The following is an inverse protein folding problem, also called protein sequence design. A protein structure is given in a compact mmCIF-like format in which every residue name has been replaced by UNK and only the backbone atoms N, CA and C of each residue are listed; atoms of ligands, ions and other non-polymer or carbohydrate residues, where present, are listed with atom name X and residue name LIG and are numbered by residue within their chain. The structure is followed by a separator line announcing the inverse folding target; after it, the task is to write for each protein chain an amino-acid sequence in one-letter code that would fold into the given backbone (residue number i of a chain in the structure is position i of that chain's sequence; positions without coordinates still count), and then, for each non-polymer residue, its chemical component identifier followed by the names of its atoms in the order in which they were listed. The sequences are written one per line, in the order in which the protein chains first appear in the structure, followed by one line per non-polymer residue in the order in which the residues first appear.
data_IF_953820599000
#
_entry.id   IF_953820599000
#
_cell.length_a   1.000
_cell.length_b   1.000
_cell.length_c   1.000
_cell.angle_alpha   90.00
_cell.angle_beta   90.00
_cell.angle_gamma   90.00
#
_symmetry.space_group_name_H-M   'P 1'
#
loop_
_entity.id
_entity.type
_entity.pdbx_description
1 polymer ?
#
# COMPACT_ATOMS: atom_id res chain seq x y z
N UNK A 1 -17.39 2.05 9.21
CA UNK A 1 -16.22 3.71 8.77
C UNK A 1 -15.46 2.47 8.43
N UNK A 2 -14.78 3.45 6.94
CA UNK A 2 -13.20 2.70 6.72
C UNK A 2 -12.11 2.76 6.72
N UNK A 3 -10.69 2.73 6.59
CA UNK A 3 -9.98 2.52 7.26
C UNK A 3 -9.24 4.51 6.45
N UNK A 4 -9.95 4.58 5.39
CA UNK A 4 -9.66 5.99 4.65
C UNK A 4 -10.92 7.18 5.02
N UNK A 5 -11.97 6.35 5.44
CA UNK A 5 -12.90 7.32 6.00
C UNK A 5 -12.72 8.26 7.31
N UNK A 6 -12.00 7.38 8.30
CA UNK A 6 -11.33 7.82 9.49
C UNK A 6 -10.24 8.42 9.30
N UNK A 7 -9.47 8.41 8.25
CA UNK A 7 -8.25 9.13 7.67
C UNK A 7 -8.56 10.31 7.08
N UNK A 8 -9.56 10.23 6.67
CA UNK A 8 -9.88 11.61 5.66
C UNK A 8 -10.38 12.61 6.95
N UNK A 9 -11.11 11.87 7.88
CA UNK A 9 -11.59 13.13 8.80
C UNK A 9 -10.79 13.35 9.68
N UNK A 10 -9.66 12.43 10.07
CA UNK A 10 -8.59 12.97 10.76
C UNK A 10 -7.44 14.37 10.26
N UNK A 11 -7.52 13.75 8.72
CA UNK A 11 -6.35 14.56 8.11
C UNK A 11 -7.24 15.87 7.82
N UNK A 12 -8.98 16.00 7.15
CA UNK A 12 -9.33 17.72 7.45
C UNK A 12 -9.46 18.49 8.74
N UNK A 13 -8.49 19.58 8.02
CA UNK A 13 -8.19 20.82 8.78
C UNK A 13 -6.69 20.60 8.86
N UNK A 14 -6.15 19.67 8.99
CA UNK A 14 -4.67 19.24 9.70
C UNK A 14 -3.39 19.76 8.47
N UNK A 15 -2.45 19.98 9.28
CA UNK A 15 -0.96 20.87 8.59
C UNK A 15 -0.07 19.59 8.60
N UNK A 16 0.18 18.85 7.53
CA UNK A 16 0.40 17.52 6.86
C UNK A 16 1.85 18.33 5.98
N UNK A 17 3.14 18.37 6.95
CA UNK A 17 4.47 18.52 6.59
C UNK A 17 5.41 17.16 6.62
N UNK A 18 5.63 15.81 5.46
CA UNK A 18 5.86 14.56 5.90
C UNK A 18 7.40 14.97 5.23
N UNK A 19 7.87 15.90 4.41
CA UNK A 19 9.37 15.98 4.56
C UNK A 19 10.08 16.79 5.07
N UNK A 20 9.46 17.86 5.41
CA UNK A 20 10.04 19.36 6.26
C UNK A 20 10.68 20.34 5.49
N UNK A 21 10.25 20.22 4.39
CA UNK A 21 10.64 21.17 2.81
C UNK A 21 9.33 21.64 2.46
N UNK A 22 9.50 23.27 2.39
CA UNK A 22 8.03 24.22 1.63
C UNK A 22 7.14 24.53 2.60
N UNK A 23 6.62 23.67 3.71
CA UNK A 23 5.97 22.97 4.24
C UNK A 23 4.85 22.37 3.74
N UNK A 24 3.41 22.54 4.34
CA UNK A 24 2.23 21.52 4.10
C UNK A 24 2.05 21.67 3.06
N UNK A 25 2.62 20.67 1.72
CA UNK A 25 2.20 20.84 0.69
C UNK A 25 1.03 19.99 -0.09
N UNK A 26 0.65 19.79 -1.26
CA UNK A 26 -0.39 19.06 -2.52
C UNK A 26 0.46 17.79 -1.90
N UNK A 27 1.89 17.20 -2.45
CA UNK A 27 2.47 16.00 -2.45
C UNK A 27 2.11 15.48 -0.76
N UNK A 28 2.24 16.39 0.47
CA UNK A 28 2.59 15.35 1.36
C UNK A 28 1.23 14.47 1.65
N UNK A 29 0.11 15.60 1.79
CA UNK A 29 -1.42 14.69 1.70
C UNK A 29 -1.10 13.59 1.31
N UNK A 30 -0.91 13.70 -0.06
CA UNK A 30 -0.82 12.39 -0.87
C UNK A 30 0.06 11.47 -0.47
N UNK A 31 1.45 11.88 0.28
CA UNK A 31 2.42 11.20 0.87
C UNK A 31 1.74 10.16 2.29
N UNK A 32 0.87 11.29 2.67
CA UNK A 32 0.16 10.77 3.96
C UNK A 32 -0.98 9.24 3.67
N UNK A 33 -1.42 9.62 2.85
CA UNK A 33 -2.69 9.28 1.99
C UNK A 33 -1.51 7.41 1.56
N UNK A 34 -0.93 7.55 0.89
CA UNK A 34 -0.09 6.18 0.82
C UNK A 34 0.60 5.58 1.96
N UNK A 35 1.32 6.17 2.69
CA UNK A 35 1.73 5.67 3.88
C UNK A 35 1.22 4.97 4.71
N UNK A 36 0.03 5.72 5.28
CA UNK A 36 -1.07 5.72 6.30
C UNK A 36 -2.39 4.69 6.08
N UNK A 37 -2.62 4.73 4.84
CA UNK A 37 -3.97 4.05 4.18
C UNK A 37 -3.65 2.96 3.40
N UNK A 38 -2.66 2.95 2.43
CA UNK A 38 -1.91 2.04 1.45
C UNK A 38 -1.05 1.29 1.48
N UNK A 39 -0.23 1.67 2.53
CA UNK A 39 1.33 0.95 3.27
C UNK A 39 2.34 1.24 2.43
N UNK A 40 2.06 2.60 2.03
CA UNK A 40 3.73 2.26 1.27
C UNK A 40 4.97 2.11 2.69
N UNK A 41 6.02 1.64 1.98
CA UNK A 41 7.18 1.34 2.77
C UNK A 41 7.55 2.63 3.29
N UNK A 42 7.54 3.74 3.05
CA UNK A 42 7.98 5.08 3.53
C UNK A 42 7.74 6.53 2.29
N UNK A 43 7.41 7.86 2.77
CA UNK A 43 7.71 8.66 1.94
C UNK A 43 8.38 8.78 0.41
N UNK A 44 9.72 8.02 0.64
CA UNK A 44 10.32 7.70 -0.77
C UNK A 44 9.83 7.07 -1.63
N UNK A 45 8.70 6.25 -1.41
CA UNK A 45 8.11 5.33 -2.41
C UNK A 45 6.80 6.26 -3.08
N UNK A 46 6.84 7.72 -2.68
CA UNK A 46 5.29 8.20 -3.28
C UNK A 46 6.60 9.81 -3.86
N UNK A 47 7.77 9.91 -4.16
CA UNK A 47 8.76 10.91 -4.48
C UNK A 47 7.92 11.30 -6.24
N UNK A 48 7.68 12.49 -5.87
CA UNK A 48 7.79 12.83 -7.59
C UNK A 48 9.17 12.59 -8.71
N UNK A 49 8.46 12.36 -9.79
CA UNK A 49 9.95 12.27 -10.88
C UNK A 49 10.29 13.33 -10.65
N UNK A 50 12.18 13.34 -10.87
CA UNK A 50 13.28 14.60 -11.03
C UNK A 50 13.49 14.36 -12.52
N UNK A 51 13.16 13.93 -13.31
CA UNK A 51 13.26 13.79 -14.91
C UNK A 51 12.14 14.19 -15.81
N UNK A 52 11.07 13.65 -15.47
CA UNK A 52 9.54 13.36 -16.08
C UNK A 52 9.12 15.18 -16.41
N UNK A 53 7.89 15.44 -17.57
CA UNK A 53 7.02 16.61 -17.35
C UNK A 53 6.86 17.13 -16.04
N UNK A 54 6.87 18.08 -15.61
CA UNK A 54 6.93 18.72 -14.13
C UNK A 54 7.75 18.21 -13.15
N UNK A 55 8.69 17.84 -13.54
CA UNK A 55 9.90 17.70 -12.11
C UNK A 55 9.85 18.25 -10.93
N UNK A 56 10.13 17.71 -10.18
CA UNK A 56 9.58 17.65 -8.68
C UNK A 56 7.94 18.00 -8.20
N UNK A 57 7.28 18.22 -9.37
CA UNK A 57 5.64 18.89 -8.73
C UNK A 57 4.99 17.83 -8.84
N UNK A 58 3.84 17.71 -8.53
CA UNK A 58 2.84 16.58 -8.35
C UNK A 58 2.63 15.66 -9.75
N UNK A 59 2.08 16.89 -10.55
CA UNK A 59 1.91 16.13 -12.00
C UNK A 59 3.03 15.49 -12.70
N UNK A 60 3.86 15.52 -12.56
CA UNK A 60 5.12 14.15 -12.34
C UNK A 60 4.70 12.94 -12.03
N UNK A 61 3.99 12.79 -11.05
CA UNK A 61 3.43 11.62 -10.69
C UNK A 61 2.40 10.82 -11.61
N UNK A 62 2.06 11.49 -12.88
CA UNK A 62 1.30 11.03 -13.83
C UNK A 62 2.43 10.98 -14.97
N UNK A 63 3.26 11.75 -15.19
CA UNK A 63 3.97 12.05 -16.78
C UNK A 63 5.37 10.62 -16.39
N UNK A 64 5.69 11.05 -15.37
CA UNK A 64 6.57 10.14 -15.00
C UNK A 64 6.59 8.93 -14.52
N UNK A 65 5.32 8.15 -14.44
CA UNK A 65 4.51 7.04 -13.52
C UNK A 65 4.83 5.70 -14.32
N UNK A 66 5.43 4.89 -13.97
CA UNK A 66 5.17 4.99 -12.07
C UNK A 66 7.10 5.59 -11.83
N UNK A 67 6.69 6.41 -10.37
CA UNK A 67 7.67 6.92 -9.82
C UNK A 67 8.61 6.48 -9.01
N UNK A 68 8.32 4.94 -8.87
CA UNK A 68 8.71 4.16 -7.63
C UNK A 68 8.46 2.74 -8.13
N UNK A 69 8.58 1.55 -7.48
CA UNK A 69 8.11 0.47 -7.84
C UNK A 69 7.07 0.08 -7.13
N UNK A 70 7.26 0.20 -5.77
CA UNK A 70 5.74 0.64 -5.10
C UNK A 70 4.49 1.04 -5.76
N UNK A 71 4.53 2.80 -6.43
CA UNK A 71 3.88 3.27 -7.20
C UNK A 71 3.11 2.66 -7.89
N UNK A 72 4.21 1.63 -8.63
CA UNK A 72 3.72 0.84 -10.37
C UNK A 72 2.99 -0.35 -9.95
N UNK A 73 2.90 -0.82 -9.04
CA UNK A 73 2.17 -1.92 -7.91
C UNK A 73 0.82 -1.44 -7.78
N UNK A 74 0.92 0.03 -6.80
CA UNK A 74 0.06 0.11 -5.74
C UNK A 74 -1.38 0.82 -6.53
N UNK A 75 -1.18 1.44 -7.69
CA UNK A 75 -2.30 2.39 -8.71
C UNK A 75 -2.45 1.26 -9.86
N UNK A 76 -3.25 1.74 -10.62
CA UNK A 76 -3.73 1.40 -12.28
C UNK A 76 -4.11 3.17 -12.58
N UNK A 77 -3.31 3.37 -13.62
CA UNK A 77 -3.23 4.49 -14.17
C UNK A 77 -4.79 4.91 -14.62
N UNK A 78 -5.76 5.86 -14.78
CA UNK A 78 -6.92 5.85 -15.31
C UNK A 78 -6.99 7.47 -15.94
N UNK A 79 -6.69 7.38 -17.58
CA UNK A 79 -7.12 8.23 -18.32
C UNK A 79 -8.05 9.91 -17.89
N UNK A 80 -7.08 11.11 -17.86
CA UNK A 80 -8.60 12.04 -18.12
C UNK A 80 -9.98 11.74 -18.88
N UNK A 81 -10.90 12.11 -18.52
CA UNK A 81 -12.15 11.98 -19.18
C UNK A 81 -12.74 10.90 -18.69
N UNK A 82 -12.30 10.16 -17.47
CA UNK A 82 -13.31 8.85 -17.54
C UNK A 82 -13.29 9.17 -15.95
N UNK A 83 -14.61 8.41 -15.19
CA UNK A 83 -15.20 8.70 -13.98
C UNK A 83 -14.33 8.47 -12.63
N UNK A 84 -14.11 9.28 -11.94
CA UNK A 84 -13.43 9.54 -10.47
C UNK A 84 -14.41 8.51 -10.22
N UNK A 85 -13.47 7.62 -8.84
CA UNK A 85 -13.82 6.90 -7.67
C UNK A 85 -13.34 7.20 -6.93
N UNK A 86 -14.31 7.15 -5.15
CA UNK A 86 -13.61 7.24 -4.46
C UNK A 86 -12.38 6.70 -3.46
N UNK A 87 -11.77 7.28 -3.08
CA UNK A 87 -9.51 6.74 -3.11
C UNK A 87 -8.93 6.89 -3.81
N UNK A 88 -9.06 7.65 -5.32
CA UNK A 88 -8.69 8.03 -6.77
C UNK A 88 -7.46 8.69 -6.30
N UNK A 89 -6.37 9.02 -6.49
CA UNK A 89 -5.71 10.20 -6.44
C UNK A 89 -6.01 10.81 -7.61
N UNK A 90 -6.44 12.30 -7.42
CA UNK A 90 -6.79 12.85 -8.62
C UNK A 90 -5.53 13.96 -9.22
N UNK A 91 -4.84 14.40 -10.19
CA UNK A 91 -4.06 14.64 -10.59
C UNK A 91 -4.38 15.91 -11.86
N UNK A 92 -3.50 16.89 -11.78
CA UNK A 92 -4.07 17.96 -12.68
C UNK A 92 -2.44 18.24 -13.33
N UNK A 93 -2.47 18.67 -14.53
CA UNK A 93 -1.15 19.78 -15.03
C UNK A 93 -1.78 20.77 -14.78
N UNK A 94 -0.41 21.72 -15.03
CA UNK A 94 -0.70 23.05 -15.41
C UNK A 94 -1.92 23.78 -15.56
N UNK A 95 -2.51 24.31 -15.01
CA UNK A 95 -3.98 24.97 -15.68
C UNK A 95 -4.14 26.08 -15.19
N UNK A 96 -4.93 26.78 -14.82
CA UNK A 96 -5.27 28.33 -14.63
C UNK A 96 -5.99 28.19 -12.82
N UNK A 97 -6.46 27.04 -12.44
CA UNK A 97 -6.74 26.40 -11.31
C UNK A 97 -5.44 25.84 -10.46
N UNK A 98 -4.51 25.56 -11.40
CA UNK A 98 -3.38 24.59 -10.82
C UNK A 98 -1.78 25.05 -11.61
N UNK A 99 -1.34 26.73 -11.16
CA UNK A 99 -0.39 26.67 -12.04
C UNK A 99 0.73 25.60 -11.74
N UNK A 100 0.54 25.37 -11.08
CA UNK A 100 2.41 24.45 -10.41
C UNK A 100 1.73 23.36 -10.45
N UNK A 101 0.82 22.78 -11.31
CA UNK A 101 0.50 21.31 -11.11
C UNK A 101 0.07 21.49 -9.58
N UNK A 102 -1.16 20.02 -9.32
CA UNK A 102 -1.69 19.33 -8.17
C UNK A 102 -1.99 18.05 -8.44
N UNK A 103 -2.12 17.91 -6.92
CA UNK A 103 -2.83 16.20 -6.48
C UNK A 103 -3.93 16.29 -5.59
N UNK A 104 -4.92 15.84 -5.22
CA UNK A 104 -5.67 15.46 -4.29
C UNK A 104 -6.15 14.34 -4.11
N UNK A 105 -7.10 13.47 -3.23
CA UNK A 105 -7.78 12.35 -2.75
C UNK A 105 -9.29 12.49 -2.85
N UNK A 106 -9.46 11.64 -3.87
CA UNK A 106 -10.84 11.83 -3.96
C UNK A 106 -11.93 11.23 -3.33
N UNK A 107 -12.99 12.18 -2.42
CA UNK A 107 -13.74 11.33 -1.30
C UNK A 107 -14.94 10.74 -1.56
N UNK A 108 -15.47 10.98 -2.95
CA UNK A 108 -16.72 10.39 -3.36
C UNK A 108 -16.37 10.02 -5.33
N UNK A 109 -17.69 9.31 -5.71
CA UNK A 109 -17.35 8.78 -6.67
C UNK A 109 -18.18 9.96 -7.72
N UNK A 110 -17.62 9.93 -9.13
CA UNK A 110 -18.27 10.99 -9.67
C UNK A 110 -18.26 10.66 -11.22
N UNK A 111 -19.19 10.94 -12.08
CA UNK A 111 -19.40 10.79 -13.58
C UNK A 111 -18.24 11.32 -14.57
N UNK A 112 -18.14 11.07 -15.43
CA UNK A 112 -16.92 11.45 -16.29
C UNK A 112 -17.24 12.75 -16.74
N UNK A 113 -16.18 13.73 -16.38
CA UNK A 113 -16.44 14.92 -16.65
C UNK A 113 -17.37 16.11 -15.69
N UNK A 114 -17.49 15.69 -13.86
CA UNK A 114 -18.18 15.87 -13.55
C UNK A 114 -17.06 16.50 -12.30
N UNK A 115 -17.48 17.72 -11.65
CA UNK A 115 -16.64 18.27 -11.08
C UNK A 115 -16.90 16.76 -9.70
N UNK A 116 -15.35 17.13 -9.23
CA UNK A 116 -14.93 15.76 -8.20
C UNK A 116 -14.61 16.69 -6.22
N UNK A 117 -15.11 15.93 -5.86
CA UNK A 117 -15.24 16.08 -4.48
C UNK A 117 -13.78 15.64 -3.87
N UNK A 118 -13.06 16.55 -3.27
CA UNK A 118 -11.60 16.07 -2.84
C UNK A 118 -11.00 16.68 -1.21
N UNK A 119 -10.04 15.42 -0.97
CA UNK A 119 -9.26 16.04 0.44
C UNK A 119 -8.13 16.51 -0.11
N UNK A 120 -7.83 17.67 -0.23
CA UNK A 120 -6.74 18.20 -0.68
C UNK A 120 -6.11 19.69 0.45
N UNK A 121 -4.50 19.51 -0.09
CA UNK A 121 -3.75 20.32 0.73
C UNK A 121 -3.25 21.46 0.02
N UNK A 122 -3.15 22.58 0.45
CA UNK A 122 -2.03 23.74 -0.29
C UNK A 122 -2.71 23.84 -1.56
N UNK A 123 -4.10 23.79 -1.30
CA UNK A 123 -4.70 24.23 -2.74
C UNK A 123 -5.15 25.78 -2.37
N UNK A 124 -4.95 26.61 -3.70
CA UNK A 124 -5.67 27.81 -3.59
C UNK A 124 -4.61 28.62 -2.14
N UNK A 125 -3.66 28.33 -1.93
CA UNK A 125 -2.60 29.11 -0.57
C UNK A 125 -3.02 28.33 0.78
N UNK A 126 -4.27 27.67 0.65
CA UNK A 126 -3.98 27.43 2.39
C UNK A 126 -3.20 26.15 2.62
N UNK A 127 -2.57 25.64 3.19
CA UNK A 127 -1.86 24.89 3.58
C UNK A 127 -2.33 23.81 4.77
N UNK A 128 -3.17 23.86 5.32
CA UNK A 128 -4.35 22.77 5.97
C UNK A 128 -4.91 22.24 5.00
N UNK A 129 -4.84 20.93 4.54
CA UNK A 129 -6.03 20.04 3.80
C UNK A 129 -7.18 20.79 4.57
N UNK A 130 -8.35 20.17 3.16
CA UNK A 130 -10.04 20.63 3.35
C UNK A 130 -10.54 19.96 2.67
N UNK A 131 -11.87 19.66 2.68
CA UNK A 131 -12.64 18.87 1.72
C UNK A 131 -12.90 20.50 0.94
N UNK A 132 -12.71 20.13 -0.39
CA UNK A 132 -13.71 21.11 -1.54
C UNK A 132 -13.92 20.33 -2.81
N UNK A 133 -14.30 21.56 -3.65
CA UNK A 133 -15.30 20.79 -4.87
C UNK A 133 -14.11 21.50 -6.05
N UNK A 134 -13.82 20.11 -6.78
CA UNK A 134 -12.38 20.48 -7.60
C UNK A 134 -13.31 20.52 -9.10
N UNK A 135 -12.19 20.74 -10.00
CA UNK A 135 -12.49 20.35 -11.63
C UNK A 135 -11.83 19.01 -11.75
N UNK A 136 -12.61 18.07 -13.17
CA UNK A 136 -12.07 17.04 -13.27
C UNK A 136 -10.50 16.93 -13.31
N UNK A 137 -9.82 16.01 -12.90
CA UNK A 137 -8.28 15.83 -12.82
C UNK A 137 -8.04 15.73 -14.47
N UNK A 138 -7.01 16.65 -14.88
CA UNK A 138 -6.57 17.23 -15.97
C UNK A 138 -5.61 16.15 -16.83
N UNK A 139 -4.84 15.53 -15.88
CA UNK A 139 -4.00 14.28 -16.37
C UNK A 139 -4.95 13.08 -16.07
N UNK A 140 -5.33 12.85 -15.06
CA UNK A 140 -6.02 11.78 -14.71
C UNK A 140 -5.78 11.11 -13.27
N UNK A 141 -6.23 9.85 -13.08
CA UNK A 141 -6.53 9.19 -11.95
C UNK A 141 -5.63 8.18 -11.66
N UNK A 142 -4.37 8.02 -10.18
CA UNK A 142 -3.74 6.96 -9.85
C UNK A 142 -4.85 5.98 -8.66
N UNK A 143 -5.31 5.14 -9.58
CA UNK A 143 -6.62 4.45 -8.70
C UNK A 143 -6.02 2.84 -7.89
N UNK A 144 -5.97 3.21 -6.50
CA UNK A 144 -5.40 1.72 -5.82
C UNK A 144 -6.16 0.62 -6.06
N UNK A 145 -5.27 0.10 -6.56
CA UNK A 145 -5.19 -1.77 -6.74
C UNK A 145 -5.90 -2.23 -5.53
N UNK A 146 -5.32 -2.32 -4.44
CA UNK A 146 -6.15 -2.26 -3.35
C UNK A 146 -6.96 -1.56 -2.86
N UNK A 147 -8.56 -1.52 -3.42
CA UNK A 147 -9.62 -1.16 -2.63
C UNK A 147 -9.92 -1.39 -1.02
N UNK A 148 -9.59 -2.32 -0.28
CA UNK A 148 -9.95 -2.75 0.74
C UNK A 148 -9.87 -1.81 2.17
N UNK A 149 -9.33 -0.70 1.98
CA UNK A 149 -9.14 0.47 3.08
C UNK A 149 -10.11 1.23 2.38
N UNK A 150 -10.59 1.43 1.51
CA UNK A 150 -10.96 2.71 1.03
C UNK A 150 -12.88 2.73 1.08
N UNK A 151 -13.01 1.18 0.11
CA UNK A 151 -14.96 0.84 0.10
C UNK A 151 -15.01 -0.08 1.71
N UNK A 152 -14.01 -0.24 3.11
CA UNK A 152 -13.85 -1.14 3.71
C UNK A 152 -14.04 -2.55 3.38
N UNK A 153 -14.65 -3.68 4.19
CA UNK A 153 -14.91 -4.62 3.99
C UNK A 153 -16.02 -4.79 2.94
N UNK A 154 -16.31 -5.04 1.51
CA UNK A 154 -16.37 -5.46 0.52
C UNK A 154 -16.47 -6.69 0.49
N UNK A 155 -17.78 -7.54 0.82
CA UNK A 155 -17.96 -8.70 0.91
C UNK A 155 -16.45 -9.72 1.73
N UNK A 156 -15.95 -9.72 2.77
CA UNK A 156 -15.28 -11.05 3.40
C UNK A 156 -16.31 -12.04 2.80
N UNK A 157 -15.79 -12.81 2.11
CA UNK A 157 -16.72 -14.18 1.98
C UNK A 157 -17.29 -15.00 3.09
N UNK A 158 -18.60 -14.56 3.20
CA UNK A 158 -19.63 -14.94 4.59
C UNK A 158 -18.14 -15.96 4.96
N UNK A 159 -18.92 -16.79 6.08
CA UNK A 159 -17.89 -17.90 6.81
C UNK A 159 -18.76 -19.41 6.30
N UNK A 160 -19.67 -18.96 5.50
CA UNK A 160 -20.26 -19.98 4.45
C UNK A 160 -19.89 -20.05 3.15
N UNK A 161 -19.13 -19.08 2.67
CA UNK A 161 -18.96 -18.81 1.01
C UNK A 161 -17.86 -19.95 0.73
N UNK A 162 -18.32 -20.85 -0.52
CA UNK A 162 -17.48 -21.48 -1.16
C UNK A 162 -16.07 -20.67 -1.34
N UNK A 163 -14.91 -21.33 -1.30
CA UNK A 163 -13.61 -21.07 -2.05
C UNK A 163 -12.96 -22.61 -2.55
N UNK A 164 -12.20 -22.18 -3.30
CA UNK A 164 -10.98 -23.47 -3.64
C UNK A 164 -9.90 -23.27 -2.97
N UNK A 165 -9.65 -24.23 -2.09
CA UNK A 165 -8.79 -24.18 -0.93
C UNK A 165 -7.63 -25.25 -0.94
N UNK A 166 -6.60 -25.64 -1.26
CA UNK A 166 -5.93 -26.51 -1.56
C UNK A 166 -6.43 -27.74 -2.73
N UNK A 167 -7.08 -27.12 -3.81
CA UNK A 167 -7.80 -28.17 -4.04
C UNK A 167 -9.10 -28.51 -4.41
N UNK A 168 -10.03 -28.05 -2.93
CA UNK A 168 -11.05 -28.71 -2.73
C UNK A 168 -12.02 -27.40 -2.24
N UNK A 169 -13.13 -27.08 -2.75
CA UNK A 169 -14.66 -26.23 -2.15
C UNK A 169 -14.58 -26.56 -1.30
N UNK A 170 -14.02 -25.54 -0.13
CA UNK A 170 -14.33 -25.24 1.27
C UNK A 170 -15.13 -24.31 1.32
N UNK A 171 -15.41 -23.96 2.73
CA UNK A 171 -16.19 -22.08 3.29
C UNK A 171 -14.93 -21.62 3.63
N UNK A 172 -15.11 -20.43 3.99
CA UNK A 172 -14.42 -18.93 4.42
C UNK A 172 -13.59 -19.47 5.75
N UNK A 173 -14.55 -19.64 6.55
CA UNK A 173 -14.53 -20.00 7.61
C UNK A 173 -13.55 -21.35 7.73
N UNK A 174 -13.70 -22.70 7.02
CA UNK A 174 -13.44 -23.60 7.35
C UNK A 174 -11.23 -23.46 6.63
N UNK A 175 -10.91 -22.66 5.46
CA UNK A 175 -9.74 -22.50 5.45
C UNK A 175 -9.08 -21.65 6.43
N UNK A 176 -10.08 -20.66 7.01
CA UNK A 176 -9.26 -19.78 8.60
C UNK A 176 -9.10 -20.96 9.28
N UNK A 177 -9.23 -22.03 9.70
CA UNK A 177 -9.30 -22.69 10.44
C UNK A 177 -8.03 -23.55 10.72
N UNK A 178 -7.96 -24.15 9.24
CA UNK A 178 -6.91 -24.79 8.84
C UNK A 178 -5.82 -23.71 8.88
N UNK A 179 -5.84 -22.86 8.36
CA UNK A 179 -4.45 -21.76 7.82
C UNK A 179 -3.81 -21.40 9.59
N UNK A 180 -4.81 -21.27 10.04
CA UNK A 180 -5.03 -21.23 12.26
C UNK A 180 -4.57 -22.17 12.82
N UNK A 181 -4.57 -23.32 12.11
CA UNK A 181 -4.73 -24.82 13.09
C UNK A 181 -2.66 -24.96 12.12
N UNK A 182 -2.27 -24.69 10.86
CA UNK A 182 -1.46 -24.68 10.28
C UNK A 182 0.05 -23.60 10.99
N UNK A 183 -0.43 -22.83 11.41
CA UNK A 183 0.07 -21.45 12.11
C UNK A 183 0.38 -22.03 13.55
N UNK A 184 -0.60 -22.59 14.35
CA UNK A 184 -0.23 -23.03 15.48
C UNK A 184 0.77 -24.39 15.42
N UNK A 185 0.35 -25.45 14.22
CA UNK A 185 1.37 -26.69 14.35
C UNK A 185 2.85 -25.97 13.84
N UNK A 186 2.34 -25.02 13.50
CA UNK A 186 3.71 -24.09 13.07
C UNK A 186 5.24 -23.18 14.68
N UNK A 187 4.10 -23.30 15.28
CA UNK A 187 4.14 -22.61 16.63
C UNK A 187 4.95 -23.65 17.59
N UNK A 188 3.64 -24.63 17.30
CA UNK A 188 4.52 -25.68 18.18
C UNK A 188 5.39 -26.69 17.89
N UNK A 189 6.03 -27.12 16.51
CA UNK A 189 6.78 -27.53 15.80
C UNK A 189 8.26 -26.64 16.54
N UNK A 190 8.09 -25.41 16.41
CA UNK A 190 9.36 -24.47 16.78
C UNK A 190 9.33 -24.53 18.48
N UNK A 191 8.44 -24.92 18.83
CA UNK A 191 8.35 -24.63 20.84
C UNK A 191 8.90 -23.34 20.91
N UNK A 192 8.68 -22.61 22.31
CA UNK A 192 8.92 -21.67 23.19
C UNK A 192 10.83 -21.89 23.08
N UNK A 193 11.25 -20.63 22.84
CA UNK A 193 12.19 -20.25 22.86
C UNK A 193 12.39 -20.18 24.26
N UNK A 194 13.21 -20.69 24.98
CA UNK A 194 13.61 -20.69 26.54
C UNK A 194 14.13 -19.35 26.71
N UNK A 195 13.63 -18.28 27.32
CA UNK A 195 13.88 -17.39 28.24
C UNK A 195 13.42 -15.95 27.69
N UNK A 196 12.60 -16.24 26.53
CA UNK A 196 11.64 -14.98 25.79
C UNK A 196 10.54 -14.77 25.48
N UNK A 197 9.46 -14.24 26.11
CA UNK A 197 8.36 -13.58 25.72
C UNK A 197 8.04 -12.72 24.71
N UNK A 198 8.70 -13.10 23.44
CA UNK A 198 8.35 -12.63 22.15
C UNK A 198 7.10 -13.04 21.12
N UNK A 199 6.02 -12.10 21.15
CA UNK A 199 5.24 -12.89 19.77
C UNK A 199 5.27 -13.13 18.68
N UNK A 200 5.42 -14.50 18.24
CA UNK A 200 5.96 -14.39 17.06
C UNK A 200 5.21 -14.49 15.76
N UNK A 201 4.19 -13.56 15.92
CA UNK A 201 3.34 -13.27 14.54
C UNK A 201 4.00 -12.27 13.80
N UNK A 202 4.51 -11.19 14.32
CA UNK A 202 5.21 -10.34 13.19
C UNK A 202 6.64 -11.30 12.67
N UNK A 203 7.24 -11.95 13.12
CA UNK A 203 8.62 -12.72 12.26
C UNK A 203 7.80 -14.06 11.25
N UNK A 204 6.43 -14.28 11.41
CA UNK A 204 5.90 -15.53 10.73
C UNK A 204 5.73 -14.25 9.53
N UNK A 205 4.72 -13.46 9.97
CA UNK A 205 4.74 -12.58 8.57
C UNK A 205 5.28 -11.52 7.64
N UNK A 206 6.47 -11.44 8.47
CA UNK A 206 7.76 -10.61 7.53
C UNK A 206 8.32 -11.99 6.49
N UNK A 207 8.23 -13.39 7.28
CA UNK A 207 8.34 -14.39 6.27
C UNK A 207 7.99 -14.66 5.27
N UNK A 208 6.45 -14.53 5.51
CA UNK A 208 4.96 -14.86 4.28
C UNK A 208 5.47 -13.87 3.56
N UNK A 209 5.72 -12.60 3.93
CA UNK A 209 5.94 -12.27 3.07
C UNK A 209 6.70 -11.82 1.89
N UNK A 210 8.04 -12.68 2.32
CA UNK A 210 9.13 -13.00 1.75
C UNK A 210 9.26 -14.17 0.88
N UNK A 211 8.62 -15.11 1.35
CA UNK A 211 8.22 -16.27 0.23
C UNK A 211 7.16 -15.63 -0.06
N UNK A 212 6.10 -15.68 -0.41
CA UNK A 212 5.18 -15.04 -1.33
C UNK A 212 6.11 -14.07 -2.25
N UNK A 213 6.88 -13.07 -2.39
CA UNK A 213 7.74 -12.51 -3.11
C UNK A 213 8.89 -13.31 -4.14
N UNK A 214 9.29 -14.72 -3.07
CA UNK A 214 10.18 -15.73 -3.65
C UNK A 214 9.05 -16.88 -4.78
N UNK A 215 7.92 -17.10 -4.05
CA UNK A 215 7.17 -18.01 -5.00
C UNK A 215 6.48 -17.53 -5.94
N UNK A 216 6.18 -16.03 -6.18
CA UNK A 216 5.71 -15.64 -7.58
C UNK A 216 6.78 -14.97 -8.89
N UNK A 217 8.41 -15.50 -8.33
CA UNK A 217 8.60 -15.80 -9.32
C UNK A 217 9.73 -17.22 -9.88
N UNK A 218 8.74 -18.31 -9.36
CA UNK A 218 8.70 -19.73 -9.75
C UNK A 218 7.88 -20.04 -10.72
N UNK A 219 8.07 -20.27 -11.93
CA UNK A 219 7.41 -20.79 -12.86
C UNK A 219 7.63 -22.32 -12.76
N UNK A 220 7.25 -22.54 -11.44
CA UNK A 220 7.14 -24.24 -11.10
C UNK A 220 8.53 -24.94 -11.03
N UNK A 221 9.68 -24.40 -10.94
CA UNK A 221 10.82 -25.11 -10.83
C UNK A 221 11.46 -24.90 -9.27
N UNK A 222 12.02 -25.91 -8.19
CA UNK A 222 12.36 -26.03 -7.06
C UNK A 222 13.68 -24.78 -7.28
N UNK A 223 13.29 -24.27 -5.54
CA UNK A 223 13.99 -22.81 -5.15
C UNK A 223 15.15 -23.34 -4.86
N UNK A 224 16.18 -22.70 -5.64
CA UNK A 224 17.37 -22.76 -5.92
C UNK A 224 18.70 -22.57 -4.42
N UNK A 225 19.77 -23.29 -4.35
CA UNK A 225 20.27 -22.92 -3.27
C UNK A 225 20.79 -21.30 -2.60
N UNK A 226 21.00 -20.96 -4.07
CA UNK A 226 21.71 -19.31 -3.83
C UNK A 226 20.53 -17.89 -3.35
N UNK A 227 19.28 -19.00 -3.89
CA UNK A 227 17.92 -18.46 -3.01
C UNK A 227 17.56 -18.88 -1.58
N UNK A 228 18.05 -20.02 -1.37
CA UNK A 228 17.77 -20.73 0.24
C UNK A 228 18.80 -19.76 1.03
N UNK A 229 19.43 -19.36 0.41
CA UNK A 229 20.75 -18.84 1.21
C UNK A 229 20.71 -17.40 1.66
N UNK A 230 20.34 -16.31 0.43
CA UNK A 230 19.68 -15.15 0.50
C UNK A 230 18.56 -14.81 1.85
N UNK A 231 17.48 -16.09 1.72
CA UNK A 231 16.30 -16.37 2.39
C UNK A 231 17.22 -16.55 3.96
N UNK A 232 18.50 -17.51 4.19
CA UNK A 232 18.78 -17.81 5.52
C UNK A 232 19.23 -16.38 5.90
N UNK A 233 20.08 -15.47 5.14
CA UNK A 233 20.68 -14.20 5.71
C UNK A 233 19.75 -13.48 5.92
N UNK A 234 18.83 -13.00 5.17
CA UNK A 234 17.41 -12.03 5.64
C UNK A 234 17.32 -12.26 6.93
N UNK A 235 17.08 -13.67 7.27
CA UNK A 235 16.82 -14.21 8.76
C UNK A 235 17.21 -14.19 9.72
N UNK A 236 18.56 -14.00 9.25
CA UNK A 236 19.67 -13.36 10.52
C UNK A 236 20.27 -12.30 10.46
N UNK A 237 19.29 -11.34 9.87
CA UNK A 237 19.70 -9.81 9.67
C UNK A 237 18.63 -9.41 10.45
N UNK A 238 17.51 -9.93 10.74
CA UNK A 238 16.51 -9.61 11.11
C UNK A 238 15.70 -10.34 12.32
N UNK A 239 16.44 -11.75 12.95
CA UNK A 239 16.54 -12.21 13.99
C UNK A 239 18.21 -12.00 14.51
N UNK A 240 18.20 -11.81 15.15
CA UNK A 240 19.47 -11.37 16.02
C UNK A 240 20.48 -12.87 16.01
N UNK A 241 21.78 -12.30 15.61
CA UNK A 241 22.53 -13.19 15.23
C UNK A 241 22.36 -14.69 15.67
N UNK A 242 22.20 -14.99 16.92
CA UNK A 242 21.99 -16.34 17.46
C UNK A 242 20.74 -17.29 16.96
N UNK A 243 19.57 -16.60 16.63
CA UNK A 243 18.53 -17.35 16.51
C UNK A 243 18.42 -17.72 14.92
N UNK A 244 19.14 -16.84 14.35
CA UNK A 244 19.06 -17.46 12.62
C UNK A 244 20.37 -18.30 12.51
N UNK A 245 21.69 -18.49 13.20
CA UNK A 245 22.56 -19.66 13.47
C UNK A 245 21.60 -21.03 13.69
N UNK A 246 21.10 -20.97 14.88
CA UNK A 246 19.96 -21.99 15.07
C UNK A 246 19.18 -22.85 13.86
N UNK A 247 18.27 -22.00 13.55
CA UNK A 247 18.05 -22.16 12.21
C UNK A 247 18.59 -22.74 11.11
N UNK A 248 19.63 -21.54 10.64
CA UNK A 248 20.44 -22.29 9.60
C UNK A 248 20.99 -23.96 9.59
N UNK A 249 21.43 -24.19 10.73
CA UNK A 249 21.41 -25.38 11.54
C UNK A 249 20.75 -26.44 11.41
N UNK A 250 19.38 -26.28 11.30
CA UNK A 250 18.02 -27.08 11.39
C UNK A 250 17.49 -27.45 9.97
N UNK A 251 17.90 -26.28 9.03
CA UNK A 251 17.46 -26.75 7.76
C UNK A 251 18.90 -27.29 6.58
N UNK A 252 19.90 -27.55 7.07
CA UNK A 252 20.49 -28.31 6.62
C UNK A 252 20.70 -29.89 6.98
N UNK A 253 19.98 -30.36 8.22
CA UNK A 253 19.33 -31.56 8.62
C UNK A 253 18.35 -31.80 7.84
#
# INVERSE_FOLDING_TARGET
MTTFDDWAKANTGAWRDLDGAYGAQCWDLYAAYCTEVLGAPGVGATNTSPTAQYAGYAGSLWTGYPTSTWQGQAFTRIPAGNAARKGDVAIWGRDSAHPDTHVAIVLQDAAPGARITVLAQNAWHTQNARIMTDTPASLGYLRPTNQQPIQGETDMPVKTDPINWDGNNVTVEYALQDLKHRLDSLGQRLGPVKGYQFDYLPAIFNNLNSLFGLVGKIDGQGISDDQLAKLADSLKTNLGAQVAAELAKRLAD
#
